data_IF_846185551399
#
_entry.id   IF_846185551399
#
_cell.length_a   1.000
_cell.length_b   1.000
_cell.length_c   1.000
_cell.angle_alpha   90.00
_cell.angle_beta   90.00
_cell.angle_gamma   90.00
#
_symmetry.space_group_name_H-M   'P 1'
#
loop_
_entity.id
_entity.type
_entity.pdbx_description
1 polymer ?
#
# COMPACT_ATOMS: atom_id res chain seq x y z
N UNK A 1 -7.80 -5.93 -9.18
CA UNK A 1 -7.97 -4.99 -9.95
C UNK A 1 -8.10 -5.52 -11.47
N UNK A 2 -8.75 -4.99 -11.62
CA UNK A 2 -9.69 -5.07 -13.34
C UNK A 2 -8.28 -5.32 -14.28
N UNK A 3 -7.05 -4.08 -14.14
CA UNK A 3 -5.96 -3.94 -15.11
C UNK A 3 -4.81 -5.31 -15.26
N UNK A 4 -4.73 -5.83 -14.51
CA UNK A 4 -4.00 -6.83 -13.98
C UNK A 4 -3.91 -7.69 -14.66
N UNK A 5 -3.13 -8.69 -15.54
CA UNK A 5 -3.54 -10.18 -16.33
C UNK A 5 -3.40 -10.79 -14.94
N UNK A 6 -4.14 -12.06 -15.81
CA UNK A 6 -4.38 -13.46 -14.89
C UNK A 6 -3.16 -13.94 -14.64
N UNK A 7 -1.95 -13.68 -15.68
CA UNK A 7 -0.54 -14.01 -15.35
C UNK A 7 0.46 -13.66 -15.12
N UNK A 8 -0.18 -12.40 -14.96
CA UNK A 8 0.51 -11.15 -13.74
C UNK A 8 -0.05 -11.38 -12.15
N UNK A 9 -1.16 -11.99 -11.93
CA UNK A 9 -1.83 -12.32 -11.07
C UNK A 9 -0.86 -13.67 -10.13
N UNK A 10 -1.28 -14.78 -11.24
CA UNK A 10 -0.39 -15.81 -11.12
C UNK A 10 0.77 -15.84 -10.32
N UNK A 11 1.76 -15.07 -11.12
CA UNK A 11 3.07 -14.72 -11.00
C UNK A 11 3.61 -13.99 -9.67
N UNK A 12 2.57 -13.24 -9.48
CA UNK A 12 2.26 -12.33 -7.89
C UNK A 12 2.26 -13.19 -6.84
N UNK A 13 0.92 -14.24 -7.09
CA UNK A 13 0.70 -15.08 -5.78
C UNK A 13 1.60 -16.37 -5.28
N UNK A 14 2.67 -16.11 -6.69
CA UNK A 14 4.22 -17.39 -6.14
C UNK A 14 4.97 -16.52 -5.34
N UNK A 15 4.94 -15.05 -4.84
CA UNK A 15 5.53 -14.43 -3.97
C UNK A 15 6.86 -13.71 -5.11
N UNK A 16 6.25 -13.47 -6.60
CA UNK A 16 7.11 -12.49 -7.08
C UNK A 16 7.11 -10.88 -6.87
N UNK A 17 7.81 -10.06 -6.62
CA UNK A 17 7.60 -8.97 -6.67
C UNK A 17 6.73 -8.18 -7.63
N UNK A 18 6.35 -7.20 -7.44
CA UNK A 18 5.57 -6.35 -8.30
C UNK A 18 6.47 -5.48 -9.08
N UNK A 19 6.19 -5.18 -10.47
CA UNK A 19 6.76 -4.47 -11.62
C UNK A 19 5.81 -3.33 -11.39
N UNK A 20 4.57 -3.23 -11.20
CA UNK A 20 3.96 -1.98 -11.90
C UNK A 20 3.04 -1.48 -10.79
N UNK A 21 2.89 -0.06 -10.81
CA UNK A 21 1.24 0.65 -9.83
C UNK A 21 0.62 -0.95 -9.75
N UNK A 22 -0.34 -1.09 -10.50
CA UNK A 22 -1.34 -1.86 -10.73
C UNK A 22 -0.96 -3.19 -10.16
N UNK A 23 0.24 -3.56 -10.58
CA UNK A 23 0.61 -5.12 -9.47
C UNK A 23 0.84 -4.85 -8.02
N UNK A 24 1.13 -3.88 -7.44
CA UNK A 24 1.96 -2.94 -6.09
C UNK A 24 0.13 -3.41 -5.54
N UNK A 25 -0.25 -2.92 -6.26
CA UNK A 25 -1.62 -2.64 -5.47
C UNK A 25 -2.58 -3.84 -5.36
N UNK A 26 -2.46 -5.06 -6.26
CA UNK A 26 -3.01 -6.20 -6.65
C UNK A 26 -2.35 -7.01 -5.07
N UNK A 27 -0.90 -7.09 -5.13
CA UNK A 27 -0.42 -7.13 -3.98
C UNK A 27 -0.89 -7.05 -2.55
N UNK A 28 -0.57 -5.21 -2.16
CA UNK A 28 -1.51 -4.57 -1.38
C UNK A 28 -2.77 -5.38 -1.01
N UNK A 29 -4.01 -5.33 -1.94
CA UNK A 29 -5.20 -5.77 -1.55
C UNK A 29 -5.52 -6.89 -1.23
N UNK A 30 -4.22 -8.19 -2.22
CA UNK A 30 -4.17 -9.68 -1.65
C UNK A 30 -4.23 -9.86 -0.23
N UNK A 31 -2.82 -9.30 0.34
CA UNK A 31 -2.49 -9.11 1.79
C UNK A 31 -4.02 -8.75 2.57
N UNK A 32 -4.27 -7.70 1.92
CA UNK A 32 -5.61 -7.34 2.50
C UNK A 32 -6.88 -7.78 2.77
N UNK A 33 -7.00 -8.79 2.18
CA UNK A 33 -8.29 -9.38 1.87
C UNK A 33 -7.49 -10.70 2.32
N UNK A 34 -6.27 -11.79 2.33
CA UNK A 34 -6.33 -12.24 3.15
C UNK A 34 -6.45 -12.27 4.91
N UNK A 35 -5.70 -11.11 5.22
CA UNK A 35 -5.96 -10.81 6.65
C UNK A 35 -7.50 -10.63 6.70
N UNK A 36 -8.39 -10.02 6.04
CA UNK A 36 -9.53 -9.93 6.61
C UNK A 36 -10.09 -11.28 6.62
N UNK A 37 -9.94 -12.03 5.56
CA UNK A 37 -10.40 -13.68 5.20
C UNK A 37 -10.32 -14.31 7.00
N UNK A 38 -8.90 -13.86 7.19
CA UNK A 38 -8.92 -14.88 8.53
C UNK A 38 -9.85 -14.17 9.76
N UNK A 39 -9.54 -13.38 9.52
CA UNK A 39 -10.52 -12.37 10.85
C UNK A 39 -11.91 -13.16 10.86
N UNK A 40 -12.36 -12.65 9.32
CA UNK A 40 -13.63 -12.87 9.60
C UNK A 40 -14.11 -14.61 10.07
N UNK A 41 -13.11 -15.66 9.56
CA UNK A 41 -13.11 -17.17 9.50
C UNK A 41 -13.29 -17.77 10.96
N UNK A 42 -12.52 -16.45 11.82
CA UNK A 42 -12.54 -16.74 13.62
C UNK A 42 -13.75 -16.50 14.32
N UNK A 43 -14.60 -15.63 13.73
CA UNK A 43 -16.08 -14.79 13.97
C UNK A 43 -17.33 -15.21 13.45
N UNK A 44 -17.26 -15.84 12.35
CA UNK A 44 -18.34 -16.27 10.77
C UNK A 44 -18.71 -14.94 10.14
N UNK A 45 -18.30 -14.07 10.04
CA UNK A 45 -18.28 -12.87 9.67
C UNK A 45 -17.42 -11.84 9.34
N UNK A 46 -17.09 -11.01 8.63
CA UNK A 46 -16.50 -9.53 8.55
C UNK A 46 -17.46 -8.86 9.50
N UNK A 47 -16.41 -8.04 10.45
CA UNK A 47 -16.74 -6.83 11.18
C UNK A 47 -16.56 -5.55 10.55
N UNK A 48 -16.73 -4.29 10.97
CA UNK A 48 -17.00 -3.05 10.56
C UNK A 48 -15.37 -2.64 11.18
N UNK A 49 -15.21 -3.36 12.90
CA UNK A 49 -14.33 -3.18 13.66
C UNK A 49 -13.09 -3.56 12.83
N UNK A 50 -12.81 -4.51 12.04
CA UNK A 50 -11.75 -5.61 11.04
C UNK A 50 -11.32 -4.29 10.16
N UNK A 51 -12.41 -3.98 9.28
CA UNK A 51 -11.98 -2.97 8.25
C UNK A 51 -11.37 -1.78 8.82
N UNK A 52 -11.88 -1.02 9.67
CA UNK A 52 -11.39 0.13 10.48
C UNK A 52 -9.99 -0.38 10.70
N UNK A 53 -9.79 -1.39 11.50
CA UNK A 53 -8.38 -1.77 12.13
C UNK A 53 -7.21 -1.84 10.37
N UNK A 54 -7.74 -2.68 9.55
CA UNK A 54 -7.15 -2.63 7.97
C UNK A 54 -6.89 -0.88 7.50
N UNK A 55 -7.73 -0.55 7.13
CA UNK A 55 -7.95 1.39 6.75
C UNK A 55 -6.92 1.98 7.70
N UNK A 56 -6.70 1.94 9.40
CA UNK A 56 -5.62 2.12 10.28
C UNK A 56 -4.37 2.09 9.63
N UNK A 57 -4.01 0.63 9.24
CA UNK A 57 -2.63 0.11 9.25
C UNK A 57 -3.13 0.63 7.96
N UNK A 58 -2.49 0.82 6.95
CA UNK A 58 -2.63 1.32 5.63
C UNK A 58 -1.98 2.74 5.58
N UNK A 59 -3.01 3.19 6.74
CA UNK A 59 -2.82 4.81 6.68
C UNK A 59 -1.35 5.56 7.35
N UNK A 60 -1.37 4.32 8.92
CA UNK A 60 -0.03 4.13 8.88
C UNK A 60 1.20 3.72 8.17
N UNK A 61 1.27 2.81 7.39
CA UNK A 61 2.24 2.30 5.95
C UNK A 61 2.37 3.77 5.37
N UNK A 62 1.38 3.91 5.03
CA UNK A 62 1.45 5.26 3.88
C UNK A 62 2.13 6.59 4.44
N UNK A 63 1.64 6.79 5.73
CA UNK A 63 2.43 8.06 6.38
C UNK A 63 3.93 7.86 6.79
N UNK A 64 4.04 6.39 6.79
CA UNK A 64 5.66 6.19 7.36
C UNK A 64 6.29 6.28 5.83
N UNK A 65 5.74 5.57 4.67
CA UNK A 65 6.52 5.67 3.28
C UNK A 65 6.65 7.47 2.87
N UNK A 66 6.01 8.01 3.31
CA UNK A 66 5.69 9.36 3.06
C UNK A 66 7.13 10.06 4.00
N UNK A 67 7.21 9.42 4.98
CA UNK A 67 8.25 10.24 6.07
C UNK A 67 9.63 10.03 5.90
N UNK A 68 9.62 8.59 5.70
CA UNK A 68 11.19 7.61 5.59
C UNK A 68 11.71 7.96 4.09
N UNK A 69 10.75 7.92 3.31
CA UNK A 69 11.25 7.72 2.08
C UNK A 69 11.21 8.98 1.25
N UNK A 70 9.82 9.55 1.38
CA UNK A 70 9.70 10.90 0.52
C UNK A 70 10.19 11.93 0.84
N UNK A 71 10.26 12.43 2.23
CA UNK A 71 10.68 13.52 2.60
C UNK A 71 11.88 13.92 2.84
N UNK A 72 12.73 12.54 2.85
CA UNK A 72 14.49 13.10 2.14
C UNK A 72 14.76 13.05 1.07
N UNK A 73 13.75 12.32 -0.32
CA UNK A 73 13.92 12.49 -1.41
C UNK A 73 13.37 13.90 -1.64
N UNK A 74 12.24 14.70 -0.94
CA UNK A 74 11.99 15.96 -1.13
C UNK A 74 12.97 17.05 -0.93
N UNK A 75 13.49 16.65 0.26
CA UNK A 75 14.76 17.47 0.68
C UNK A 75 16.04 17.60 -0.56
N UNK A 76 16.88 16.47 -0.94
CA UNK A 76 17.54 16.33 -1.86
C UNK A 76 17.60 16.91 -3.26
N UNK A 77 15.82 16.76 -3.32
CA UNK A 77 15.68 17.77 -4.62
C UNK A 77 15.69 18.93 -4.51
N UNK A 78 14.71 19.83 -3.24
CA UNK A 78 14.84 21.14 -2.68
C UNK A 78 16.23 21.91 -2.55
N UNK A 79 17.25 21.24 -2.22
CA UNK A 79 18.76 21.32 -2.54
C UNK A 79 19.55 21.69 -3.66
N UNK A 80 18.57 20.48 -4.89
CA UNK A 80 19.23 20.61 -6.14
C UNK A 80 19.02 21.30 -7.11
N UNK A 81 17.47 21.70 -7.14
CA UNK A 81 16.66 22.58 -7.62
C UNK A 81 16.18 23.98 -7.38
N UNK A 82 16.12 24.25 -5.85
CA UNK A 82 15.91 25.14 -5.11
C UNK A 82 13.98 24.41 -4.64
N UNK A 83 14.05 25.72 -3.50
CA UNK A 83 12.24 24.92 -2.94
C UNK A 83 11.32 26.11 -3.74
N UNK A 84 10.16 25.77 -3.86
CA UNK A 84 8.74 25.97 -4.23
C UNK A 84 8.23 27.24 -3.72
N UNK A 85 8.33 26.78 -2.14
CA UNK A 85 7.77 27.26 -1.85
C UNK A 85 8.37 28.39 -0.90
N UNK A 86 7.59 30.00 -1.49
CA UNK A 86 7.95 30.99 -0.91
C UNK A 86 7.70 31.07 0.68
N UNK A 87 8.02 30.59 2.00
CA UNK A 87 8.15 30.53 2.92
C UNK A 87 7.96 31.88 3.23
N UNK A 88 7.15 32.47 3.93
CA UNK A 88 7.26 34.23 5.02
C UNK A 88 8.44 33.87 5.67
#
# INVERSE_FOLDING_TARGET
MPYVTPEARARLDTGEPPSAAGELNYAVTRLVDGYLARLAGQEGRTRYAHINEVIGVLECAKLELYRRIASPYEDEKIAENGDVYTKP
#
